data_IF_476047340903
#
_entry.id   IF_476047340903
#
_cell.length_a   1.000
_cell.length_b   1.000
_cell.length_c   1.000
_cell.angle_alpha   90.00
_cell.angle_beta   90.00
_cell.angle_gamma   90.00
#
_symmetry.space_group_name_H-M   'P 1'
#
loop_
_entity.id
_entity.type
_entity.pdbx_description
1 polymer ?
#
# COMPACT_ATOMS: atom_id res chain seq x y z
N UNK A 1 -16.27 11.36 -95.17
CA UNK A 1 -15.11 9.75 -94.35
C UNK A 1 -15.60 9.52 -93.22
N UNK A 2 -17.05 8.67 -93.01
CA UNK A 2 -16.90 7.38 -92.81
C UNK A 2 -17.39 7.44 -91.33
N UNK A 3 -17.87 6.58 -90.94
CA UNK A 3 -19.14 5.93 -91.50
C UNK A 3 -20.82 5.32 -90.34
N UNK A 4 -21.64 5.96 -91.27
CA UNK A 4 -22.64 5.15 -90.30
C UNK A 4 -22.50 3.79 -89.88
N UNK A 5 -23.13 3.82 -88.73
CA UNK A 5 -23.40 2.46 -88.47
C UNK A 5 -24.74 2.07 -88.78
N UNK A 6 -25.06 1.21 -89.69
CA UNK A 6 -26.19 0.47 -90.13
C UNK A 6 -26.63 -0.42 -88.62
N UNK A 7 -27.42 0.20 -88.07
CA UNK A 7 -28.40 -0.26 -87.21
C UNK A 7 -29.38 -0.87 -87.96
N UNK A 8 -29.23 -1.98 -88.54
CA UNK A 8 -30.27 -3.14 -88.97
C UNK A 8 -30.54 -4.44 -88.39
N UNK A 9 -30.94 -4.03 -87.24
CA UNK A 9 -31.47 -5.79 -86.74
C UNK A 9 -32.48 -5.97 -87.75
N UNK A 10 -32.47 -7.17 -88.33
CA UNK A 10 -33.13 -7.95 -89.17
C UNK A 10 -34.49 -8.25 -88.18
N UNK A 11 -35.21 -8.05 -87.92
CA UNK A 11 -36.21 -8.59 -87.18
C UNK A 11 -36.76 -9.13 -87.92
N UNK A 12 -36.76 -10.68 -87.87
CA UNK A 12 -37.17 -11.40 -88.27
C UNK A 12 -39.03 -11.52 -87.85
N UNK A 13 -40.02 -11.43 -88.52
CA UNK A 13 -41.69 -11.34 -88.30
C UNK A 13 -41.83 -12.46 -87.22
N UNK A 14 -42.13 -11.80 -86.45
CA UNK A 14 -42.70 -12.77 -85.25
C UNK A 14 -44.04 -13.61 -85.55
N UNK A 15 -43.89 -15.06 -85.80
CA UNK A 15 -44.92 -15.81 -86.03
C UNK A 15 -45.97 -15.32 -85.63
N UNK A 16 -47.13 -15.17 -85.39
CA UNK A 16 -48.81 -14.79 -84.87
C UNK A 16 -48.49 -16.19 -83.44
N UNK A 17 -48.56 -16.01 -82.45
CA UNK A 17 -48.55 -16.69 -81.36
C UNK A 17 -49.99 -17.58 -81.90
N UNK A 18 -49.58 -18.44 -81.77
CA UNK A 18 -51.26 -20.10 -81.89
C UNK A 18 -51.80 -19.84 -80.35
N UNK A 19 -52.75 -19.28 -79.83
CA UNK A 19 -52.94 -19.61 -78.57
C UNK A 19 -53.01 -21.31 -78.88
N UNK A 20 -52.48 -21.83 -77.72
CA UNK A 20 -51.87 -23.52 -76.94
C UNK A 20 -51.45 -24.17 -77.52
N UNK A 21 -49.98 -23.40 -78.59
CA UNK A 21 -48.96 -24.29 -78.80
C UNK A 21 -47.49 -23.41 -78.33
N UNK A 22 -47.45 -22.15 -78.50
CA UNK A 22 -46.39 -21.58 -78.17
C UNK A 22 -46.36 -21.48 -76.96
N UNK A 23 -47.43 -21.59 -75.80
CA UNK A 23 -46.93 -21.61 -74.35
C UNK A 23 -46.84 -22.18 -73.65
N UNK A 24 -46.42 -23.94 -74.17
CA UNK A 24 -45.06 -24.93 -72.97
C UNK A 24 -43.90 -24.00 -72.52
N UNK A 25 -44.11 -23.24 -71.26
CA UNK A 25 -43.21 -23.13 -70.27
C UNK A 25 -42.19 -24.08 -70.41
N UNK A 26 -41.17 -24.32 -70.44
CA UNK A 26 -40.25 -25.80 -69.88
C UNK A 26 -39.97 -24.96 -68.30
N UNK A 27 -41.14 -25.19 -67.85
CA UNK A 27 -40.97 -24.98 -65.64
C UNK A 27 -40.26 -26.81 -66.28
N UNK A 28 -38.79 -26.76 -65.36
CA UNK A 28 -38.42 -28.00 -65.17
C UNK A 28 -39.79 -29.00 -64.53
N UNK A 29 -40.08 -29.67 -64.98
CA UNK A 29 -40.55 -30.58 -63.95
C UNK A 29 -39.94 -31.80 -63.14
N UNK A 30 -39.78 -31.00 -62.06
CA UNK A 30 -39.19 -31.70 -60.67
C UNK A 30 -39.68 -33.17 -60.96
N UNK A 31 -38.31 -33.89 -61.10
CA UNK A 31 -38.63 -35.59 -61.36
C UNK A 31 -38.67 -35.60 -59.75
N UNK A 32 -39.49 -36.95 -59.61
CA UNK A 32 -40.40 -37.38 -58.47
C UNK A 32 -39.23 -37.20 -57.44
N UNK A 33 -38.07 -37.77 -57.72
CA UNK A 33 -36.94 -38.06 -56.48
C UNK A 33 -36.80 -36.51 -56.22
N UNK A 34 -36.74 -35.11 -57.14
CA UNK A 34 -36.12 -33.99 -56.65
C UNK A 34 -37.51 -33.45 -56.22
N UNK A 35 -38.34 -33.42 -56.31
CA UNK A 35 -39.77 -33.65 -55.56
C UNK A 35 -39.56 -34.09 -54.03
N UNK A 36 -39.59 -35.11 -53.76
CA UNK A 36 -39.20 -35.89 -52.66
C UNK A 36 -38.11 -35.37 -51.98
N UNK A 37 -36.61 -35.26 -52.28
CA UNK A 37 -35.90 -34.51 -52.01
C UNK A 37 -35.82 -33.01 -51.39
N UNK A 38 -36.83 -32.30 -51.74
CA UNK A 38 -37.19 -31.19 -51.36
C UNK A 38 -38.23 -31.34 -50.10
N UNK A 39 -39.05 -31.75 -50.31
CA UNK A 39 -40.15 -32.68 -49.05
C UNK A 39 -39.19 -32.67 -48.02
N UNK A 40 -38.15 -33.57 -48.39
CA UNK A 40 -37.40 -34.19 -46.95
C UNK A 40 -36.73 -33.05 -46.60
N UNK A 41 -36.24 -31.81 -46.99
CA UNK A 41 -35.47 -30.77 -47.15
C UNK A 41 -36.01 -29.84 -46.35
N UNK A 42 -37.94 -29.56 -46.79
CA UNK A 42 -38.15 -28.65 -45.99
C UNK A 42 -38.72 -29.76 -44.91
N UNK A 43 -39.20 -30.70 -44.53
CA UNK A 43 -39.33 -31.31 -43.16
C UNK A 43 -37.95 -31.18 -42.33
N UNK A 44 -36.91 -31.11 -42.85
CA UNK A 44 -35.74 -31.28 -42.07
C UNK A 44 -35.24 -29.59 -41.35
N UNK A 45 -35.82 -29.00 -42.29
CA UNK A 45 -36.03 -27.37 -42.08
C UNK A 45 -36.65 -27.05 -41.01
N UNK A 46 -38.34 -27.37 -41.20
CA UNK A 46 -39.36 -27.60 -39.78
C UNK A 46 -38.74 -27.81 -39.04
N UNK A 47 -38.09 -29.34 -38.85
CA UNK A 47 -37.94 -30.08 -37.40
C UNK A 47 -36.63 -29.50 -36.97
N UNK A 48 -35.90 -28.88 -37.71
CA UNK A 48 -34.74 -28.18 -37.33
C UNK A 48 -35.11 -26.68 -36.65
N UNK A 49 -35.96 -25.58 -36.69
CA UNK A 49 -36.79 -24.49 -36.55
C UNK A 49 -37.53 -25.38 -34.72
N UNK A 50 -38.02 -26.53 -34.95
CA UNK A 50 -38.79 -26.90 -33.93
C UNK A 50 -37.83 -27.33 -32.70
N UNK A 51 -36.55 -27.71 -33.18
CA UNK A 51 -35.35 -28.16 -32.35
C UNK A 51 -34.73 -26.68 -31.24
N UNK A 52 -34.92 -25.93 -32.53
CA UNK A 52 -34.50 -24.52 -32.06
C UNK A 52 -35.13 -23.82 -31.20
N UNK A 53 -36.72 -23.69 -31.55
CA UNK A 53 -37.60 -23.28 -30.55
C UNK A 53 -37.40 -24.24 -29.55
N UNK A 54 -37.85 -25.17 -29.26
CA UNK A 54 -37.47 -25.72 -28.18
C UNK A 54 -36.69 -25.83 -27.26
N UNK A 55 -35.46 -25.26 -27.76
CA UNK A 55 -33.96 -25.45 -26.89
C UNK A 55 -34.25 -23.55 -26.43
N UNK A 56 -34.87 -23.26 -27.42
CA UNK A 56 -34.84 -21.48 -26.73
C UNK A 56 -35.93 -21.13 -25.50
N UNK A 57 -37.12 -21.96 -25.59
CA UNK A 57 -37.74 -22.18 -24.43
C UNK A 57 -37.77 -22.79 -23.26
N UNK A 58 -36.40 -23.86 -23.34
CA UNK A 58 -36.10 -24.39 -22.07
C UNK A 58 -34.70 -23.19 -21.79
N UNK A 59 -33.74 -22.99 -22.54
CA UNK A 59 -32.74 -21.77 -22.00
C UNK A 59 -34.34 -20.67 -21.34
N UNK A 60 -35.08 -20.11 -22.02
CA UNK A 60 -36.09 -19.28 -21.19
C UNK A 60 -36.45 -19.64 -19.68
N UNK A 61 -36.99 -21.03 -19.54
CA UNK A 61 -37.54 -21.39 -18.36
C UNK A 61 -36.71 -21.44 -17.19
N UNK A 62 -35.28 -21.35 -17.83
CA UNK A 62 -34.28 -21.90 -17.19
C UNK A 62 -34.23 -20.59 -16.24
N UNK A 63 -33.78 -19.49 -17.22
CA UNK A 63 -33.71 -18.23 -16.60
C UNK A 63 -34.97 -17.67 -15.95
N UNK A 64 -35.85 -18.40 -16.01
CA UNK A 64 -37.48 -17.58 -15.60
C UNK A 64 -37.27 -18.39 -14.00
N UNK A 65 -36.95 -19.12 -14.01
CA UNK A 65 -36.82 -20.27 -12.41
C UNK A 65 -35.57 -20.06 -11.76
N UNK A 66 -34.60 -19.43 -12.52
CA UNK A 66 -33.61 -18.75 -11.26
C UNK A 66 -33.99 -17.95 -10.74
N UNK A 67 -34.58 -16.84 -11.51
CA UNK A 67 -35.25 -15.39 -10.73
C UNK A 67 -36.04 -15.91 -10.08
N UNK A 68 -36.64 -17.21 -9.87
CA UNK A 68 -37.92 -17.43 -8.74
C UNK A 68 -36.97 -18.03 -7.53
N UNK A 69 -36.34 -18.95 -7.82
CA UNK A 69 -34.95 -19.32 -6.87
C UNK A 69 -34.56 -18.34 -6.39
N UNK A 70 -34.22 -17.49 -6.65
CA UNK A 70 -33.34 -16.31 -6.00
C UNK A 70 -34.63 -15.59 -5.00
N UNK A 71 -35.63 -15.23 -5.56
CA UNK A 71 -36.67 -14.76 -4.99
C UNK A 71 -37.13 -15.24 -3.88
N UNK A 72 -37.37 -16.51 -3.70
CA UNK A 72 -37.73 -17.67 -2.29
C UNK A 72 -36.63 -17.31 -2.15
N UNK A 73 -35.11 -18.08 -1.88
CA UNK A 73 -34.18 -17.75 -0.84
C UNK A 73 -34.19 -16.94 -0.24
N UNK A 74 -34.18 -15.67 -1.02
CA UNK A 74 -34.33 -14.23 -0.77
C UNK A 74 -35.31 -13.88 0.41
N UNK A 75 -36.56 -14.37 0.28
CA UNK A 75 -37.24 -14.19 1.08
C UNK A 75 -38.14 -15.07 2.10
N UNK A 76 -36.90 -16.18 1.97
CA UNK A 76 -37.21 -17.83 2.71
C UNK A 76 -38.85 -17.83 2.81
N UNK A 77 -39.50 -17.89 1.05
CA UNK A 77 -40.57 -18.30 1.15
C UNK A 77 -40.74 -20.25 1.27
N UNK A 78 -39.48 -20.80 1.16
CA UNK A 78 -39.85 -22.04 1.70
C UNK A 78 -39.69 -22.59 3.32
N UNK A 79 -39.29 -21.50 4.36
CA UNK A 79 -40.11 -21.76 5.44
C UNK A 79 -41.65 -21.92 5.15
N UNK A 80 -42.70 -21.72 4.72
CA UNK A 80 -44.03 -21.67 4.20
C UNK A 80 -44.38 -23.23 4.02
N UNK A 81 -43.28 -24.11 3.85
CA UNK A 81 -43.93 -25.73 3.71
C UNK A 81 -43.62 -26.32 4.51
N UNK A 82 -43.25 -26.30 5.76
CA UNK A 82 -43.23 -26.69 7.71
C UNK A 82 -44.14 -26.54 7.58
N UNK A 83 -44.16 -28.21 8.08
CA UNK A 83 -45.50 -28.84 8.70
C UNK A 83 -46.80 -29.34 7.46
N UNK A 84 -46.35 -29.53 6.01
CA UNK A 84 -47.18 -29.52 5.47
C UNK A 84 -46.41 -30.93 4.97
N UNK A 85 -47.50 -32.34 4.48
CA UNK A 85 -47.00 -33.41 4.16
C UNK A 85 -46.57 -33.96 2.77
N UNK A 86 -45.84 -34.56 2.66
CA UNK A 86 -45.50 -34.83 1.13
C UNK A 86 -46.36 -36.50 0.77
N UNK A 87 -46.44 -36.60 -0.18
CA UNK A 87 -47.35 -38.02 -0.91
C UNK A 87 -47.15 -39.35 0.17
N UNK A 88 -45.96 -39.34 0.68
CA UNK A 88 -44.96 -40.70 1.23
C UNK A 88 -45.60 -40.42 3.03
N UNK A 89 -46.35 -39.41 3.34
CA UNK A 89 -46.77 -39.39 4.71
C UNK A 89 -45.69 -38.28 5.42
N UNK A 90 -44.36 -38.13 5.32
CA UNK A 90 -43.38 -37.47 5.85
C UNK A 90 -43.83 -35.82 5.94
N UNK A 91 -43.42 -35.45 7.04
CA UNK A 91 -43.38 -33.65 7.39
C UNK A 91 -42.11 -33.30 6.59
N UNK A 92 -43.03 -31.89 5.96
CA UNK A 92 -41.54 -30.97 5.59
C UNK A 92 -40.84 -30.17 6.40
N UNK A 93 -39.85 -30.66 6.76
CA UNK A 93 -39.20 -29.40 7.55
C UNK A 93 -39.36 -27.72 7.61
N UNK A 94 -39.22 -27.76 6.31
CA UNK A 94 -39.01 -26.18 5.67
C UNK A 94 -37.95 -25.27 5.12
N UNK A 95 -36.83 -26.30 5.14
CA UNK A 95 -35.29 -26.21 4.76
C UNK A 95 -35.32 -25.49 3.52
N UNK A 96 -33.90 -25.18 3.09
CA UNK A 96 -34.31 -24.31 1.18
C UNK A 96 -33.42 -25.65 0.95
N UNK A 97 -32.75 -26.86 1.93
CA UNK A 97 -31.82 -27.69 0.96
C UNK A 97 -33.48 -28.64 0.72
N UNK A 98 -34.41 -29.58 1.37
CA UNK A 98 -35.50 -29.67 0.94
C UNK A 98 -36.36 -29.38 -0.21
N UNK A 99 -36.25 -28.15 -0.41
CA UNK A 99 -37.16 -27.31 -0.90
C UNK A 99 -36.03 -27.44 -2.54
N UNK A 100 -35.01 -27.63 -2.18
CA UNK A 100 -34.34 -27.85 -3.43
C UNK A 100 -34.52 -28.89 -4.04
N UNK A 101 -34.54 -29.28 -3.18
CA UNK A 101 -34.87 -31.23 -3.60
C UNK A 101 -36.06 -31.68 -3.69
N UNK A 102 -37.06 -31.31 -3.43
CA UNK A 102 -38.44 -31.35 -4.28
C UNK A 102 -38.46 -30.79 -5.21
N UNK A 103 -37.88 -29.84 -6.03
CA UNK A 103 -37.28 -29.90 -7.49
C UNK A 103 -36.86 -30.58 -8.18
N UNK A 104 -36.04 -31.84 -7.59
CA UNK A 104 -35.07 -32.38 -8.73
C UNK A 104 -33.97 -31.85 -8.62
N UNK A 105 -33.50 -30.73 -7.72
CA UNK A 105 -31.57 -30.16 -7.61
C UNK A 105 -31.48 -30.47 -6.38
N UNK A 106 -29.91 -30.36 -5.77
CA UNK A 106 -29.26 -30.25 -5.20
C UNK A 106 -28.94 -28.66 -4.86
N UNK A 107 -29.22 -28.46 -3.78
CA UNK A 107 -29.00 -26.96 -2.64
C UNK A 107 -27.46 -26.63 -3.40
N UNK A 108 -26.41 -27.09 -3.99
CA UNK A 108 -25.39 -26.28 -4.12
C UNK A 108 -25.19 -25.67 -5.49
N UNK A 109 -25.78 -26.59 -6.16
CA UNK A 109 -26.31 -26.09 -7.70
C UNK A 109 -26.89 -25.43 -7.81
N UNK A 110 -28.03 -24.94 -6.94
CA UNK A 110 -29.32 -23.92 -7.23
C UNK A 110 -27.84 -22.78 -6.50
N UNK A 111 -27.59 -22.86 -5.13
CA UNK A 111 -27.07 -22.01 -4.85
C UNK A 111 -26.13 -21.36 -5.68
N UNK A 112 -25.17 -22.28 -6.81
CA UNK A 112 -24.16 -21.75 -7.60
C UNK A 112 -24.68 -20.97 -8.51
N UNK A 113 -25.40 -21.47 -8.96
CA UNK A 113 -26.65 -20.63 -10.07
C UNK A 113 -27.29 -19.43 -9.65
N UNK A 114 -27.67 -19.37 -8.39
CA UNK A 114 -27.78 -18.27 -7.89
C UNK A 114 -26.72 -17.06 -8.35
N UNK A 115 -25.92 -17.71 -7.26
CA UNK A 115 -24.52 -16.80 -7.50
C UNK A 115 -24.12 -16.48 -7.97
N UNK A 116 -24.09 -17.06 -10.03
CA UNK A 116 -23.91 -16.81 -11.15
C UNK A 116 -25.07 -15.46 -11.60
N UNK A 117 -25.56 -15.78 -11.17
CA UNK A 117 -27.13 -15.09 -11.61
C UNK A 117 -26.91 -13.19 -11.00
N UNK A 118 -26.60 -13.76 -9.56
CA UNK A 118 -26.47 -11.79 -8.84
C UNK A 118 -24.63 -11.40 -9.68
N UNK A 119 -24.03 -12.30 -9.70
CA UNK A 119 -22.78 -11.87 -10.10
C UNK A 119 -22.64 -11.44 -11.55
N UNK A 120 -23.33 -12.10 -12.56
CA UNK A 120 -23.33 -11.53 -14.14
C UNK A 120 -24.32 -10.86 -14.42
N UNK A 121 -25.97 -10.64 -14.09
CA UNK A 121 -27.24 -10.63 -14.35
C UNK A 121 -27.84 -11.30 -15.18
N UNK A 122 -29.21 -11.53 -15.69
CA UNK A 122 -29.98 -12.28 -16.16
C UNK A 122 -29.06 -12.56 -17.54
N UNK A 123 -29.62 -11.33 -18.52
CA UNK A 123 -28.94 -11.09 -19.84
C UNK A 123 -27.96 -11.55 -20.05
N UNK A 124 -26.35 -11.18 -19.29
CA UNK A 124 -25.27 -11.70 -19.63
C UNK A 124 -25.12 -13.17 -19.48
N UNK A 125 -25.25 -13.65 -18.30
CA UNK A 125 -25.45 -14.78 -18.06
C UNK A 125 -26.20 -16.16 -19.01
N UNK A 126 -27.46 -15.19 -19.98
CA UNK A 126 -28.24 -16.36 -20.78
C UNK A 126 -27.36 -16.21 -22.16
N UNK A 127 -26.66 -15.01 -22.36
CA UNK A 127 -26.08 -14.37 -23.36
C UNK A 127 -24.61 -15.72 -23.52
N UNK A 128 -23.76 -15.47 -21.96
CA UNK A 128 -22.70 -16.56 -21.78
C UNK A 128 -23.47 -18.10 -21.82
N UNK A 129 -24.34 -18.45 -21.47
CA UNK A 129 -25.06 -19.95 -21.37
C UNK A 129 -24.80 -20.24 -23.28
N UNK A 130 -25.81 -19.43 -24.02
CA UNK A 130 -25.78 -19.44 -25.15
C UNK A 130 -24.38 -19.32 -26.27
N UNK A 131 -23.35 -18.75 -25.65
CA UNK A 131 -22.17 -19.10 -26.30
C UNK A 131 -21.64 -20.36 -25.98
N UNK A 132 -21.85 -21.00 -25.22
CA UNK A 132 -21.78 -22.02 -24.43
C UNK A 132 -20.39 -21.55 -23.21
N UNK A 133 -20.26 -20.86 -22.58
CA UNK A 133 -19.78 -20.54 -21.56
C UNK A 133 -19.87 -21.72 -20.05
N UNK A 134 -19.05 -22.38 -19.50
CA UNK A 134 -19.58 -23.12 -18.78
C UNK A 134 -19.64 -22.70 -17.22
N UNK A 135 -19.67 -24.01 -16.52
CA UNK A 135 -19.17 -23.62 -15.14
C UNK A 135 -18.01 -23.23 -14.79
N UNK A 136 -17.05 -23.63 -15.35
CA UNK A 136 -15.40 -23.58 -15.24
C UNK A 136 -15.05 -22.29 -15.48
N UNK A 137 -15.12 -21.20 -16.64
CA UNK A 137 -15.25 -20.14 -16.91
C UNK A 137 -16.00 -19.14 -15.96
N UNK A 138 -17.46 -19.18 -15.57
CA UNK A 138 -17.96 -18.53 -14.91
C UNK A 138 -17.67 -18.63 -13.66
N UNK A 139 -16.79 -19.83 -13.18
CA UNK A 139 -15.72 -19.78 -11.37
C UNK A 139 -14.81 -18.63 -11.62
N UNK A 140 -14.16 -19.02 -12.36
CA UNK A 140 -12.76 -17.71 -13.02
C UNK A 140 -13.54 -16.37 -12.51
N UNK A 141 -14.39 -16.38 -13.81
CA UNK A 141 -14.63 -14.98 -14.25
C UNK A 141 -15.28 -14.35 -12.91
N UNK A 142 -16.03 -14.90 -12.11
CA UNK A 142 -16.37 -14.50 -10.72
C UNK A 142 -15.09 -14.16 -9.63
N UNK A 143 -14.62 -14.77 -9.81
CA UNK A 143 -12.84 -14.29 -9.12
C UNK A 143 -12.56 -12.68 -9.20
N UNK A 144 -12.58 -11.88 -10.15
CA UNK A 144 -12.52 -11.03 -10.84
C UNK A 144 -12.70 -9.74 -10.25
N UNK A 145 -11.67 -8.63 -10.09
CA UNK A 145 -12.87 -7.65 -9.47
C UNK A 145 -14.13 -6.85 -10.02
N UNK A 146 -14.63 -6.74 -9.32
CA UNK A 146 -15.99 -6.03 -9.54
C UNK A 146 -15.77 -5.21 -10.81
N UNK A 147 -15.09 -3.85 -11.56
CA UNK A 147 -15.18 -3.25 -12.46
C UNK A 147 -14.31 -4.63 -13.67
N UNK A 148 -13.40 -5.50 -13.50
CA UNK A 148 -13.60 -7.19 -14.32
C UNK A 148 -14.33 -7.45 -14.98
N UNK A 149 -15.59 -8.01 -13.32
CA UNK A 149 -16.85 -8.22 -14.79
C UNK A 149 -17.61 -7.73 -15.25
N UNK A 150 -17.95 -6.38 -14.85
CA UNK A 150 -18.42 -5.20 -15.59
C UNK A 150 -18.21 -5.25 -17.06
N UNK A 151 -17.12 -5.17 -17.09
CA UNK A 151 -16.38 -5.27 -18.82
C UNK A 151 -16.52 -6.19 -19.38
N UNK A 152 -16.08 -7.86 -18.81
CA UNK A 152 -17.35 -8.60 -19.07
C UNK A 152 -18.44 -8.92 -19.53
N UNK A 153 -19.28 -8.71 -18.17
CA UNK A 153 -21.03 -8.43 -18.75
C UNK A 153 -21.02 -7.74 -20.05
N UNK A 154 -20.74 -6.53 -20.40
CA UNK A 154 -20.72 -5.40 -21.24
C UNK A 154 -20.41 -6.20 -22.83
N UNK A 155 -19.64 -6.69 -22.84
CA UNK A 155 -18.69 -7.98 -24.06
C UNK A 155 -19.96 -8.82 -24.34
N UNK A 156 -20.64 -9.69 -23.22
CA UNK A 156 -20.95 -10.91 -23.31
C UNK A 156 -22.26 -10.71 -23.92
N UNK A 157 -22.81 -9.26 -23.49
CA UNK A 157 -24.15 -8.78 -24.18
C UNK A 157 -23.77 -8.59 -25.95
N UNK A 158 -22.92 -8.65 -26.38
CA UNK A 158 -22.49 -8.45 -27.85
C UNK A 158 -22.58 -10.03 -28.84
N UNK A 159 -22.64 -10.75 -27.62
CA UNK A 159 -22.92 -12.69 -27.81
C UNK A 159 -21.62 -12.63 -28.88
N UNK A 160 -20.06 -12.04 -28.89
CA UNK A 160 -19.03 -12.86 -29.28
C UNK A 160 -18.04 -13.55 -28.26
N UNK A 161 -17.89 -14.83 -28.20
CA UNK A 161 -17.50 -15.79 -27.48
C UNK A 161 -15.83 -15.46 -27.56
N UNK A 162 -14.97 -15.03 -28.56
CA UNK A 162 -13.89 -14.92 -28.40
C UNK A 162 -13.13 -14.05 -27.95
N UNK A 163 -13.89 -12.72 -28.29
CA UNK A 163 -13.42 -11.36 -27.73
C UNK A 163 -13.89 -11.77 -26.02
N UNK A 164 -15.19 -12.29 -25.27
CA UNK A 164 -14.91 -12.37 -24.68
C UNK A 164 -14.15 -12.91 -23.63
N UNK A 165 -13.81 -14.52 -24.23
CA UNK A 165 -12.40 -15.27 -23.92
C UNK A 165 -11.07 -14.57 -23.41
N UNK A 166 -10.85 -14.07 -24.71
CA UNK A 166 -9.97 -13.07 -24.62
C UNK A 166 -9.85 -12.06 -23.62
N UNK A 167 -10.39 -11.05 -23.39
CA UNK A 167 -10.33 -10.10 -22.65
C UNK A 167 -10.23 -10.74 -21.05
N UNK A 168 -11.03 -11.88 -21.16
CA UNK A 168 -11.29 -12.78 -19.62
C UNK A 168 -9.54 -12.84 -19.50
N UNK A 169 -9.00 -13.66 -20.01
CA UNK A 169 -7.69 -14.40 -19.86
C UNK A 169 -6.52 -12.89 -19.88
N UNK A 170 -6.94 -11.78 -20.70
CA UNK A 170 -6.01 -10.71 -20.60
C UNK A 170 -5.88 -10.03 -18.98
N UNK A 171 -7.67 -9.88 -18.22
CA UNK A 171 -8.00 -9.48 -17.27
C UNK A 171 -7.36 -10.65 -15.80
N UNK A 172 -7.68 -11.64 -16.29
CA UNK A 172 -6.71 -12.97 -15.18
C UNK A 172 -5.58 -12.62 -15.35
N UNK A 173 -4.72 -12.61 -16.24
CA UNK A 173 -3.07 -12.55 -16.45
C UNK A 173 -2.98 -11.35 -15.46
N UNK A 174 -3.60 -10.30 -15.95
CA UNK A 174 -3.35 -8.99 -15.41
C UNK A 174 -3.24 -8.94 -13.48
N UNK A 175 -4.47 -10.05 -13.81
CA UNK A 175 -4.54 -9.60 -11.42
C UNK A 175 -3.46 -10.48 -11.31
N UNK A 176 -2.94 -11.70 -11.90
CA UNK A 176 -2.10 -12.42 -11.43
C UNK A 176 -0.69 -11.85 -11.72
N UNK A 177 -0.34 -11.06 -12.19
CA UNK A 177 0.90 -10.29 -12.07
C UNK A 177 1.25 -9.18 -10.89
N UNK A 178 -0.39 -8.28 -10.60
CA UNK A 178 -0.34 -7.27 -9.86
C UNK A 178 -0.64 -7.80 -8.57
N UNK A 179 -0.80 -9.21 -8.38
CA UNK A 179 -0.95 -9.83 -6.97
C UNK A 179 0.27 -10.36 -7.22
N UNK A 180 1.68 -10.94 -8.15
CA UNK A 180 2.78 -10.91 -7.82
C UNK A 180 3.70 -9.96 -7.40
N UNK A 181 3.47 -8.37 -8.01
CA UNK A 181 3.99 -7.21 -7.47
C UNK A 181 3.60 -7.16 -6.07
N UNK A 182 2.47 -7.29 -5.83
CA UNK A 182 2.27 -6.63 -4.25
C UNK A 182 2.49 -7.69 -3.24
N UNK A 183 2.95 -9.26 -3.51
CA UNK A 183 3.34 -10.35 -2.55
C UNK A 183 5.10 -9.74 -2.66
N UNK A 184 5.04 -9.06 -3.86
CA UNK A 184 6.70 -8.99 -3.57
C UNK A 184 7.28 -7.67 -2.65
N UNK A 185 6.00 -6.75 -3.15
CA UNK A 185 6.12 -5.65 -2.26
C UNK A 185 5.52 -5.88 -0.82
N UNK A 186 5.08 -6.25 -0.67
CA UNK A 186 4.66 -7.07 1.12
C UNK A 186 5.81 -8.03 1.53
N UNK A 187 6.77 -8.50 1.29
CA UNK A 187 7.47 -9.20 1.51
C UNK A 187 9.31 -8.16 1.41
N UNK A 188 9.41 -7.44 0.89
CA UNK A 188 9.96 -6.24 0.80
C UNK A 188 10.05 -5.62 2.16
N UNK A 189 8.73 -4.29 1.71
CA UNK A 189 8.35 -4.09 3.34
C UNK A 189 8.62 -4.85 4.61
N UNK A 190 8.35 -6.21 4.38
CA UNK A 190 7.79 -6.74 6.22
C UNK A 190 9.86 -6.93 6.52
N UNK A 191 10.04 -7.25 5.17
CA UNK A 191 11.97 -7.44 5.38
C UNK A 191 12.42 -6.00 5.90
N UNK A 192 12.35 -5.14 5.29
CA UNK A 192 12.48 -3.69 5.41
C UNK A 192 12.49 -3.22 7.39
N UNK A 193 11.21 -3.35 7.65
CA UNK A 193 10.53 -3.47 8.45
C UNK A 193 11.42 -4.19 10.03
N UNK A 194 11.30 -5.11 9.84
CA UNK A 194 12.22 -6.15 10.64
C UNK A 194 13.82 -5.62 10.98
N UNK A 195 14.14 -5.07 9.30
CA UNK A 195 15.81 -4.80 9.46
C UNK A 195 15.52 -3.71 10.36
N UNK A 196 14.61 -2.42 9.72
CA UNK A 196 14.25 -1.60 11.31
C UNK A 196 13.77 -1.35 12.42
N UNK A 197 13.70 -2.83 12.89
CA UNK A 197 13.22 -3.17 14.20
C UNK A 197 14.34 -3.37 14.83
N UNK A 198 15.75 -4.74 14.31
CA UNK A 198 16.66 -5.01 14.62
C UNK A 198 17.44 -3.35 15.09
N UNK A 199 17.24 -2.05 13.94
CA UNK A 199 18.68 -1.42 14.20
C UNK A 199 17.92 -0.62 15.25
N UNK A 200 16.72 -0.55 15.58
CA UNK A 200 16.26 0.39 16.88
C UNK A 200 16.37 -0.40 18.06
N UNK A 201 16.80 -1.64 18.28
CA UNK A 201 17.13 -2.65 19.45
C UNK A 201 18.42 -2.05 19.37
N UNK A 202 18.75 -2.41 18.48
CA UNK A 202 20.48 -1.50 18.69
C UNK A 202 20.96 -0.62 19.39
N UNK A 203 20.32 0.25 18.96
CA UNK A 203 20.58 1.59 19.13
C UNK A 203 19.84 1.89 20.16
N UNK A 204 18.94 1.22 20.78
CA UNK A 204 18.38 1.40 22.14
C UNK A 204 19.45 0.77 23.46
N UNK A 205 19.91 -0.62 23.14
CA UNK A 205 20.92 -0.81 24.04
C UNK A 205 22.42 -0.17 23.68
N UNK A 206 22.77 -0.21 22.85
CA UNK A 206 23.95 1.00 22.63
C UNK A 206 23.39 2.27 23.35
N UNK A 207 22.30 2.71 23.51
CA UNK A 207 22.18 3.83 24.60
C UNK A 207 21.93 3.68 25.31
N UNK A 208 21.60 2.08 26.18
CA UNK A 208 21.15 1.96 27.60
C UNK A 208 22.97 1.70 28.17
N UNK A 209 23.67 0.99 27.47
CA UNK A 209 25.07 0.98 27.57
C UNK A 209 26.17 2.34 27.71
N UNK A 210 25.73 3.16 27.17
CA UNK A 210 26.27 4.61 26.87
C UNK A 210 25.33 5.47 28.38
N UNK A 211 23.75 5.47 28.62
CA UNK A 211 23.41 5.84 29.57
C UNK A 211 24.39 5.17 30.90
N UNK A 212 24.57 3.81 31.44
CA UNK A 212 24.96 3.19 32.10
C UNK A 212 26.88 3.54 32.10
N UNK A 213 27.34 4.11 31.56
CA UNK A 213 28.78 4.46 31.22
C UNK A 213 28.52 5.86 31.81
N UNK A 214 27.70 7.31 31.58
CA UNK A 214 27.32 8.07 31.62
C UNK A 214 27.34 8.09 33.55
N UNK A 215 26.63 7.51 33.85
CA UNK A 215 25.81 7.10 35.28
C UNK A 215 26.96 6.57 36.01
N UNK A 216 27.87 5.80 35.68
CA UNK A 216 29.08 5.44 36.27
C UNK A 216 30.37 6.57 36.35
N UNK A 217 30.89 7.44 34.92
CA UNK A 217 31.71 8.04 35.58
C UNK A 217 31.22 9.96 36.11
N UNK A 218 29.96 10.10 36.13
CA UNK A 218 28.95 11.02 36.90
C UNK A 218 28.85 10.17 38.63
N UNK A 219 29.33 9.10 39.01
CA UNK A 219 29.15 8.49 40.08
C UNK A 219 30.44 8.14 40.71
N UNK A 220 31.26 7.85 40.04
CA UNK A 220 32.67 7.57 40.94
C UNK A 220 32.48 8.66 41.55
N UNK A 221 33.14 8.29 42.83
CA UNK A 221 33.17 8.59 44.15
C UNK A 221 34.33 10.03 44.11
N UNK A 222 34.27 10.56 44.14
CA UNK A 222 35.42 11.81 43.94
C UNK A 222 36.02 11.89 45.02
N UNK A 223 37.10 11.07 44.64
CA UNK A 223 38.32 10.91 45.97
C UNK A 223 38.60 12.10 46.79
N UNK A 224 38.20 11.92 48.36
CA UNK A 224 38.82 13.41 49.01
C UNK A 224 40.00 14.33 48.25
N UNK A 225 41.32 13.49 47.92
CA UNK A 225 42.10 14.10 47.14
C UNK A 225 41.92 14.94 46.30
N UNK A 226 41.09 14.55 45.03
CA UNK A 226 40.62 15.45 43.60
C UNK A 226 39.61 16.51 44.41
N UNK A 227 38.99 16.34 45.61
CA UNK A 227 37.94 17.52 45.81
C UNK A 227 39.00 18.57 46.72
N UNK A 228 39.85 18.28 47.21
CA UNK A 228 41.20 19.17 47.31
C UNK A 228 41.60 19.84 46.46
N UNK A 229 42.22 19.11 45.53
CA UNK A 229 42.94 18.83 44.22
C UNK A 229 41.51 20.39 43.68
N UNK A 230 40.66 20.33 43.25
CA UNK A 230 39.78 21.25 43.30
C UNK A 230 39.56 22.37 43.79
N UNK A 231 39.46 22.10 45.11
CA UNK A 231 39.89 23.85 45.93
C UNK A 231 41.15 24.43 45.70
N UNK A 232 42.02 23.85 45.59
CA UNK A 232 43.40 24.05 45.47
C UNK A 232 43.70 24.88 44.11
N UNK A 233 43.11 24.18 43.13
CA UNK A 233 42.59 25.11 41.57
C UNK A 233 41.81 26.51 41.76
N UNK A 234 40.73 25.89 42.14
CA UNK A 234 39.71 27.48 42.42
C UNK A 234 40.50 28.58 43.73
N UNK A 235 41.43 28.22 44.39
CA UNK A 235 41.95 28.81 45.51
C UNK A 235 43.36 30.18 44.56
N UNK A 236 44.03 28.92 43.85
CA UNK A 236 45.36 29.77 42.82
C UNK A 236 44.45 30.42 41.66
N UNK A 237 43.40 30.00 41.07
CA UNK A 237 42.82 30.77 40.18
C UNK A 237 42.34 32.02 40.96
N UNK A 238 41.60 32.20 42.03
CA UNK A 238 41.80 33.37 42.49
C UNK A 238 42.67 34.44 42.53
N UNK A 239 43.49 33.62 43.44
CA UNK A 239 44.97 34.27 43.83
C UNK A 239 45.78 35.00 42.29
N UNK A 240 46.00 34.31 41.59
CA UNK A 240 46.35 34.82 40.29
C UNK A 240 45.48 35.86 39.63
N UNK A 241 44.27 35.75 39.93
CA UNK A 241 43.22 37.28 39.64
C UNK A 241 43.60 38.07 39.93
N UNK A 242 43.18 38.43 41.12
CA UNK A 242 43.99 39.33 42.57
C UNK A 242 45.28 40.12 42.14
N UNK A 243 45.97 39.12 41.89
CA UNK A 243 47.35 39.72 41.74
C UNK A 243 47.59 40.53 40.48
N UNK A 244 47.13 39.80 39.67
CA UNK A 244 47.12 40.81 38.16
C UNK A 244 46.30 41.92 38.43
N UNK A 245 44.96 41.98 38.48
CA UNK A 245 44.11 43.08 39.06
C UNK A 245 45.31 43.80 40.07
N UNK A 246 45.78 43.56 41.07
CA UNK A 246 46.28 44.52 41.79
C UNK A 246 47.18 45.24 41.21
N UNK A 247 48.22 44.15 40.86
CA UNK A 247 49.72 44.82 39.84
C UNK A 247 49.46 45.60 38.75
N UNK A 248 48.13 45.48 38.10
CA UNK A 248 48.14 46.41 36.75
C UNK A 248 47.68 47.67 37.30
N UNK A 249 46.59 47.80 38.02
CA UNK A 249 45.38 48.99 38.54
C UNK A 249 46.55 49.62 39.56
N UNK A 250 47.47 49.26 40.44
CA UNK A 250 48.68 50.38 40.96
C UNK A 250 49.61 50.63 40.01
N UNK A 251 50.16 49.55 39.21
CA UNK A 251 51.50 50.18 37.97
C UNK A 251 50.62 51.35 37.32
N UNK A 252 48.92 51.27 36.83
CA UNK A 252 48.44 52.19 36.14
C UNK A 252 48.82 53.44 36.58
N UNK A 253 47.96 53.48 38.03
CA UNK A 253 47.94 54.67 38.91
C UNK A 253 49.07 54.75 39.29
N UNK A 254 50.03 54.63 39.49
CA UNK A 254 51.69 55.49 39.73
C UNK A 254 52.02 55.75 38.65
N UNK A 255 51.82 55.39 37.47
CA UNK A 255 52.46 55.87 36.30
C UNK A 255 52.13 57.67 36.08
N UNK A 256 50.55 57.23 36.30
CA UNK A 256 49.83 58.72 36.20
C UNK A 256 50.16 59.72 37.55
N UNK A 257 50.40 59.07 38.68
CA UNK A 257 51.26 59.74 39.37
C UNK A 257 52.58 60.53 39.16
N UNK A 258 53.46 59.46 38.20
CA UNK A 258 55.24 59.68 38.11
C UNK A 258 54.71 60.80 36.95
N UNK A 259 53.94 60.66 36.08
CA UNK A 259 53.70 61.67 34.78
C UNK A 259 53.59 63.13 35.66
N UNK A 260 52.66 62.84 36.57
CA UNK A 260 51.48 64.44 37.43
C UNK A 260 53.05 64.89 37.62
N UNK A 261 54.22 63.93 38.87
CA UNK A 261 55.07 64.62 39.23
C UNK A 261 55.98 65.37 38.27
N UNK A 262 56.03 64.73 36.69
CA UNK A 262 56.66 65.09 36.20
C UNK A 262 56.67 66.38 35.51
N UNK A 263 55.11 66.63 35.06
CA UNK A 263 54.81 67.63 34.14
C UNK A 263 53.99 69.07 35.67
N UNK A 264 53.77 68.79 36.85
CA UNK A 264 53.45 69.58 37.70
C UNK A 264 54.86 69.90 38.52
N UNK A 265 55.68 69.01 38.75
CA UNK A 265 56.48 69.12 39.97
C UNK A 265 56.35 68.97 41.40
N UNK A 266 55.16 68.32 41.59
CA UNK A 266 54.80 67.74 43.06
C UNK A 266 54.97 66.63 42.55
N UNK A 267 55.70 66.02 44.02
CA UNK A 267 56.33 64.88 44.44
C UNK A 267 54.95 64.09 45.38
N UNK A 268 55.08 63.19 44.50
CA UNK A 268 54.00 62.04 44.95
C UNK A 268 54.28 60.23 45.91
N UNK A 269 55.75 60.33 46.02
CA UNK A 269 56.49 59.54 46.49
C UNK A 269 56.14 59.16 47.70
N UNK A 270 55.54 59.78 49.16
CA UNK A 270 55.34 59.80 50.16
C UNK A 270 53.77 58.77 50.30
N UNK A 271 53.32 59.43 49.32
CA UNK A 271 51.55 59.01 48.96
C UNK A 271 51.65 57.24 48.26
N UNK A 272 52.40 57.46 47.12
CA UNK A 272 52.16 55.59 46.26
C UNK A 272 53.15 55.03 48.03
N UNK A 273 54.18 55.24 48.73
CA UNK A 273 54.42 54.58 49.78
C UNK A 273 53.43 54.30 50.57
N UNK A 274 52.74 55.26 50.85
CA UNK A 274 51.66 54.98 51.94
C UNK A 274 50.44 53.98 51.35
N UNK A 275 50.04 53.50 49.96
CA UNK A 275 49.47 53.22 49.65
C UNK A 275 49.84 51.72 49.46
N UNK A 276 50.86 51.31 49.10
CA UNK A 276 51.36 50.50 49.27
C UNK A 276 52.09 49.55 50.70
N UNK A 277 52.19 50.39 51.73
CA UNK A 277 52.19 50.08 53.58
C UNK A 277 50.70 49.57 53.84
N UNK A 278 49.50 50.19 53.24
CA UNK A 278 47.90 50.17 53.49
C UNK A 278 48.00 48.35 52.85
N UNK A 279 47.92 48.15 51.76
CA UNK A 279 47.86 46.93 51.20
C UNK A 279 48.94 45.90 51.76
N UNK A 280 50.09 45.95 52.28
CA UNK A 280 51.20 44.93 52.95
C UNK A 280 50.23 44.84 54.13
N UNK A 281 49.84 45.75 54.65
CA UNK A 281 48.92 45.51 56.21
C UNK A 281 47.52 44.42 56.18
N UNK A 282 47.05 44.61 55.15
CA UNK A 282 45.67 44.32 54.62
C UNK A 282 46.22 42.21 54.21
N UNK A 283 47.59 42.53 53.57
CA UNK A 283 48.00 41.16 53.37
C UNK A 283 48.92 40.05 54.41
N UNK A 284 49.36 41.68 55.82
CA UNK A 284 49.89 40.64 56.60
C UNK A 284 48.93 39.87 58.02
N UNK A 285 47.30 41.07 57.64
CA UNK A 285 46.03 40.24 58.08
C UNK A 285 45.48 38.84 57.70
N UNK A 286 46.28 38.79 56.68
CA UNK A 286 45.39 37.46 55.92
C UNK A 286 46.37 36.51 56.44
N UNK A 287 47.72 36.81 56.58
CA UNK A 287 48.60 35.64 56.78
C UNK A 287 48.94 35.25 57.75
N UNK A 288 48.28 36.42 59.34
CA UNK A 288 48.51 36.06 60.52
C UNK A 288 46.84 35.56 60.82
N UNK A 289 45.79 35.92 60.26
CA UNK A 289 44.09 34.91 60.39
C UNK A 289 44.19 33.35 59.37
N UNK A 290 45.16 33.43 59.17
CA UNK A 290 45.64 31.77 58.69
C UNK A 290 46.51 31.12 59.34
N UNK A 291 47.64 31.53 59.82
CA UNK A 291 48.74 31.06 60.60
C UNK A 291 49.62 30.93 59.33
N UNK A 292 49.56 31.33 58.23
CA UNK A 292 50.26 31.01 56.90
C UNK A 292 51.78 31.40 57.46
N UNK A 293 52.67 29.79 57.40
CA UNK A 293 54.51 30.58 57.73
C UNK A 293 55.31 31.54 56.51
N UNK A 294 55.65 32.11 57.22
CA UNK A 294 56.43 33.38 56.53
C UNK A 294 57.34 32.24 55.63
N UNK A 295 57.59 32.31 54.21
CA UNK A 295 58.25 31.55 53.37
C UNK A 295 59.64 32.55 52.87
N UNK A 296 59.79 33.52 53.33
CA UNK A 296 60.37 33.94 52.86
C UNK A 296 61.89 34.30 54.13
N UNK A 297 61.71 33.90 54.82
CA UNK A 297 62.53 33.67 56.16
C UNK A 297 63.48 32.66 55.86
N UNK A 298 62.87 31.42 55.51
CA UNK A 298 62.72 30.19 55.73
C UNK A 298 63.07 29.59 54.22
N UNK A 299 64.63 29.32 53.72
CA UNK A 299 64.72 28.51 52.28
C UNK A 299 64.66 27.09 52.57
N UNK A 300 63.24 26.66 52.73
CA UNK A 300 62.84 25.82 52.73
C UNK A 300 61.50 25.87 51.32
N UNK A 301 61.49 25.37 50.48
CA UNK A 301 60.00 25.11 49.17
C UNK A 301 59.13 24.32 49.87
N UNK A 302 57.79 24.77 50.34
CA UNK A 302 57.41 23.86 50.88
C UNK A 302 56.81 22.40 50.11
N UNK A 303 56.30 21.67 50.96
CA UNK A 303 56.61 19.92 50.55
C UNK A 303 55.38 20.08 49.63
N UNK A 304 54.61 20.48 48.94
CA UNK A 304 53.95 20.20 47.66
C UNK A 304 54.45 20.82 46.50
N UNK A 305 55.77 21.30 46.45
CA UNK A 305 56.58 21.68 45.18
C UNK A 305 57.48 20.70 44.89
N UNK A 306 58.17 19.98 45.80
CA UNK A 306 59.08 18.80 45.27
C UNK A 306 57.91 17.40 45.31
N UNK A 307 57.85 18.12 44.30
CA UNK A 307 56.90 16.78 43.27
C UNK A 307 57.49 15.57 44.10
N UNK A 308 56.98 14.29 43.76
CA UNK A 308 56.97 12.82 44.35
C UNK A 308 58.76 12.76 43.08
N UNK A 309 59.79 12.81 43.94
CA UNK A 309 60.80 11.71 43.95
C UNK A 309 60.75 10.92 44.89
N UNK A 310 60.10 9.68 44.90
CA UNK A 310 60.83 8.49 45.34
C UNK A 310 60.37 7.51 44.66
N UNK A 311 61.33 6.56 44.06
CA UNK A 311 61.54 5.53 43.37
C UNK A 311 61.16 4.63 44.28
N UNK A 312 60.40 3.28 43.41
CA UNK A 312 60.94 2.16 43.54
C UNK A 312 58.86 1.01 44.06
#
# INVERSE_FOLDING_TARGET
MGRRAKNTIDAEPMTPAVPGRDFEHPYPELSQEEIQAQEERDLLNQLLGQAQMADAISKFSRTVRLSKLAHVRENRLYKGLRGKKMPNGSALTGTWEEFCSLLGYSKDKVDLDIQNLRTFGEEALESMSRMGIGYRELRQFRKLPEDSRTALVEVARQGDKESLLDLAEELIARQNDEKEKLAKQLADTEADLEASRQRAADLKSSRDELEDKLHEERFKPITDNELAERTRLEATSISSKIARELMGALQGAFAELEKDTTDRGVDHSSFMAGLICEIRSELDDIVTRFSIPDMVAEVIPPAWVNGEEENE
#
